data_IF_405994207859
#
_entry.id   IF_405994207859
#
_cell.length_a   1.000
_cell.length_b   1.000
_cell.length_c   1.000
_cell.angle_alpha   90.00
_cell.angle_beta   90.00
_cell.angle_gamma   90.00
#
_symmetry.space_group_name_H-M   'P 1'
#
loop_
_entity.id
_entity.type
_entity.pdbx_description
1 polymer ?
#
# COMPACT_ATOMS: atom_id res chain seq x y z
N UNK A 1 -51.05 85.38 23.96
CA UNK A 1 -50.56 85.53 22.58
C UNK A 1 -50.23 84.02 21.61
N UNK A 2 -50.87 84.20 20.69
CA UNK A 2 -50.93 83.65 19.59
C UNK A 2 -50.67 82.36 19.54
N UNK A 3 -51.30 81.44 18.68
CA UNK A 3 -52.52 81.39 18.11
C UNK A 3 -52.47 80.26 17.59
N UNK A 4 -53.95 79.67 17.49
CA UNK A 4 -53.92 78.42 16.62
C UNK A 4 -53.69 78.46 15.06
N UNK A 5 -53.21 77.49 14.76
CA UNK A 5 -53.66 77.20 13.15
C UNK A 5 -53.92 76.45 12.51
N UNK A 6 -55.19 76.43 11.83
CA UNK A 6 -56.28 76.23 10.47
C UNK A 6 -55.52 75.09 9.64
N UNK A 7 -56.45 73.81 9.69
CA UNK A 7 -56.86 72.44 8.47
C UNK A 7 -56.05 72.56 7.53
N UNK A 8 -55.01 72.07 6.83
CA UNK A 8 -54.71 71.94 5.56
C UNK A 8 -55.02 70.75 4.50
N UNK A 9 -56.36 71.30 3.75
CA UNK A 9 -56.40 71.15 2.36
C UNK A 9 -55.68 69.44 1.82
N UNK A 10 -56.80 68.61 1.24
CA UNK A 10 -56.55 67.53 0.72
C UNK A 10 -55.54 67.48 -0.44
N UNK A 11 -54.58 66.40 -0.78
CA UNK A 11 -53.97 66.03 -1.90
C UNK A 11 -54.28 64.68 -2.46
N UNK A 12 -54.78 64.55 -3.73
CA UNK A 12 -55.09 63.27 -4.00
C UNK A 12 -54.09 62.04 -4.24
N UNK A 13 -54.17 61.14 -4.15
CA UNK A 13 -53.02 60.58 -4.79
C UNK A 13 -53.18 58.90 -4.77
N UNK A 14 -53.73 58.44 -6.27
CA UNK A 14 -53.32 57.03 -6.64
C UNK A 14 -53.46 56.00 -6.43
N UNK A 15 -55.13 55.30 -6.54
CA UNK A 15 -55.31 53.89 -6.35
C UNK A 15 -54.36 52.76 -7.67
N UNK A 16 -53.39 52.05 -6.75
CA UNK A 16 -53.04 50.84 -7.68
C UNK A 16 -53.59 50.09 -8.36
N UNK A 17 -53.18 50.38 -9.63
CA UNK A 17 -54.21 48.99 -10.41
C UNK A 17 -53.33 47.54 -9.97
N UNK A 18 -53.96 46.66 -10.38
CA UNK A 18 -53.80 45.18 -9.70
C UNK A 18 -52.97 44.63 -10.53
N UNK A 19 -51.90 45.35 -11.38
CA UNK A 19 -50.77 44.33 -11.99
C UNK A 19 -49.93 44.24 -11.26
N UNK A 20 -49.84 44.81 -9.84
CA UNK A 20 -48.22 44.77 -9.42
C UNK A 20 -48.72 43.76 -7.78
N UNK A 21 -48.84 42.98 -7.42
CA UNK A 21 -49.43 41.65 -6.42
C UNK A 21 -47.82 40.20 -7.13
N UNK A 22 -47.39 39.99 -5.61
CA UNK A 22 -46.63 38.66 -6.39
C UNK A 22 -47.70 37.48 -6.11
N UNK A 23 -47.89 36.41 -6.70
CA UNK A 23 -48.03 35.04 -6.47
C UNK A 23 -48.90 34.54 -5.07
N UNK A 24 -50.02 34.58 -4.96
CA UNK A 24 -50.49 33.77 -3.84
C UNK A 24 -50.23 32.36 -3.61
N UNK A 25 -49.64 31.72 -3.00
CA UNK A 25 -48.98 30.40 -3.12
C UNK A 25 -50.21 29.74 -2.44
N UNK A 26 -51.06 28.66 -3.07
CA UNK A 26 -52.19 28.31 -2.81
C UNK A 26 -51.70 26.78 -1.68
N UNK A 27 -51.85 26.90 -0.55
CA UNK A 27 -51.42 25.72 0.43
C UNK A 27 -52.22 24.78 0.27
N UNK A 28 -53.27 24.54 -0.09
CA UNK A 28 -54.34 23.59 -0.01
C UNK A 28 -54.84 22.65 -1.36
N UNK A 29 -54.22 22.35 -1.73
CA UNK A 29 -54.00 21.23 -3.11
C UNK A 29 -53.84 19.84 -2.22
N UNK A 30 -54.76 19.06 -2.05
CA UNK A 30 -55.17 18.17 -1.76
C UNK A 30 -54.19 16.55 -2.19
N UNK A 31 -53.64 15.86 -1.08
CA UNK A 31 -53.33 14.82 -1.38
C UNK A 31 -53.70 13.62 -2.09
N UNK A 32 -52.67 13.33 -3.16
CA UNK A 32 -53.20 12.29 -3.76
C UNK A 32 -52.53 11.04 -3.29
N UNK A 33 -53.08 9.75 -2.90
CA UNK A 33 -52.83 8.84 -2.32
C UNK A 33 -52.37 8.13 -3.64
N UNK A 34 -50.72 7.67 -3.38
CA UNK A 34 -50.16 6.29 -4.67
C UNK A 34 -50.54 5.04 -4.24
N UNK A 35 -51.22 4.77 -5.11
CA UNK A 35 -51.24 2.75 -4.90
C UNK A 35 -49.85 2.42 -5.04
N UNK A 36 -49.71 1.67 -3.55
CA UNK A 36 -48.39 0.90 -3.67
C UNK A 36 -48.74 -0.61 -3.75
N UNK A 37 -48.48 -1.14 -5.07
CA UNK A 37 -48.22 -2.40 -5.95
C UNK A 37 -47.62 -2.82 -5.48
N UNK A 38 -47.33 -4.26 -4.70
CA UNK A 38 -46.00 -5.12 -4.27
C UNK A 38 -46.36 -6.27 -5.83
N UNK A 39 -44.45 -5.72 -6.13
CA UNK A 39 -44.35 -6.77 -7.22
C UNK A 39 -44.05 -8.40 -6.65
N UNK A 40 -44.72 -9.34 -7.72
CA UNK A 40 -44.56 -10.60 -6.93
C UNK A 40 -42.89 -10.95 -7.31
N UNK A 41 -42.18 -11.42 -5.82
CA UNK A 41 -41.20 -12.10 -6.22
C UNK A 41 -41.25 -13.47 -6.65
N UNK A 42 -40.52 -13.59 -7.84
CA UNK A 42 -40.44 -14.64 -7.97
C UNK A 42 -39.48 -15.95 -7.93
N UNK A 43 -39.73 -17.02 -6.97
CA UNK A 43 -38.98 -17.87 -5.86
C UNK A 43 -37.84 -17.96 -7.19
N UNK A 44 -36.25 -17.71 -6.97
CA UNK A 44 -35.18 -17.98 -7.18
C UNK A 44 -35.06 -19.50 -6.84
N UNK A 45 -35.32 -20.43 -7.68
CA UNK A 45 -34.33 -21.70 -8.07
C UNK A 45 -33.02 -21.54 -7.64
N UNK A 46 -32.46 -22.40 -6.43
CA UNK A 46 -31.24 -22.61 -6.40
C UNK A 46 -31.10 -23.89 -7.23
N UNK A 47 -30.49 -24.02 -8.35
CA UNK A 47 -29.34 -25.10 -8.81
C UNK A 47 -28.43 -24.77 -8.92
N UNK A 48 -27.27 -25.95 -7.74
CA UNK A 48 -26.23 -25.86 -7.60
C UNK A 48 -25.28 -26.48 -8.51
N UNK A 49 -25.12 -25.54 -9.40
CA UNK A 49 -24.02 -25.74 -10.83
C UNK A 49 -23.00 -25.87 -9.57
N UNK A 50 -22.50 -27.31 -9.60
CA UNK A 50 -20.95 -27.38 -9.40
C UNK A 50 -20.03 -27.64 -10.19
N UNK A 51 -19.49 -26.60 -10.18
CA UNK A 51 -18.33 -26.86 -11.31
C UNK A 51 -17.19 -27.59 -10.88
N UNK A 52 -17.70 -28.91 -12.11
CA UNK A 52 -16.39 -29.77 -12.57
C UNK A 52 -15.12 -29.19 -12.57
N UNK A 53 -13.79 -28.65 -12.25
CA UNK A 53 -12.76 -28.15 -12.65
C UNK A 53 -11.46 -29.61 -12.83
N UNK A 54 -11.45 -29.58 -13.80
CA UNK A 54 -10.41 -30.66 -13.83
C UNK A 54 -9.23 -30.20 -13.36
N UNK A 55 -8.63 -31.08 -12.19
CA UNK A 55 -7.11 -30.61 -11.45
C UNK A 55 -6.16 -30.77 -12.78
N UNK A 56 -5.32 -29.79 -13.12
CA UNK A 56 -4.19 -30.40 -14.14
C UNK A 56 -3.19 -30.39 -13.20
N UNK A 57 -2.41 -30.94 -13.02
CA UNK A 57 -1.48 -30.98 -12.46
C UNK A 57 -0.22 -31.13 -13.40
N UNK A 58 0.55 -29.71 -12.98
CA UNK A 58 1.67 -29.58 -13.85
C UNK A 58 2.51 -30.57 -13.44
N UNK A 59 3.21 -31.16 -14.78
CA UNK A 59 4.42 -32.10 -14.70
C UNK A 59 5.35 -30.89 -14.90
N UNK A 60 6.44 -31.17 -13.47
CA UNK A 60 7.47 -30.25 -13.36
C UNK A 60 8.16 -30.64 -15.14
N UNK A 61 9.01 -29.39 -15.66
CA UNK A 61 9.74 -29.41 -16.52
C UNK A 61 11.10 -30.07 -16.46
N UNK A 62 11.25 -31.57 -17.04
CA UNK A 62 12.80 -32.32 -17.02
C UNK A 62 14.01 -30.76 -17.54
N UNK A 63 14.87 -30.73 -16.66
CA UNK A 63 15.84 -30.00 -16.63
C UNK A 63 16.84 -30.33 -17.66
N UNK A 64 16.51 -29.56 -19.16
CA UNK A 64 17.41 -29.85 -19.90
C UNK A 64 18.52 -29.25 -19.71
N UNK A 65 19.74 -30.52 -19.83
CA UNK A 65 20.95 -29.92 -19.92
C UNK A 65 21.46 -29.34 -20.91
N UNK A 66 21.99 -28.32 -20.16
CA UNK A 66 22.60 -27.21 -20.92
C UNK A 66 24.34 -28.23 -21.81
N UNK A 67 24.27 -27.98 -22.86
CA UNK A 67 25.51 -28.47 -23.46
C UNK A 67 26.54 -28.24 -22.76
N UNK A 68 27.53 -28.48 -21.93
CA UNK A 68 28.97 -28.81 -20.94
C UNK A 68 29.71 -28.22 -21.98
N UNK A 69 29.96 -26.92 -22.27
CA UNK A 69 31.12 -26.43 -22.70
C UNK A 69 32.17 -27.19 -21.94
N UNK A 70 33.50 -27.36 -23.14
CA UNK A 70 34.62 -27.66 -22.08
C UNK A 70 35.21 -26.74 -21.46
N UNK A 71 35.88 -26.69 -20.11
CA UNK A 71 35.89 -25.88 -19.02
C UNK A 71 34.89 -25.28 -18.44
N UNK A 72 34.71 -26.19 -17.68
CA UNK A 72 34.11 -25.46 -16.60
C UNK A 72 34.22 -25.98 -15.28
N UNK A 73 35.11 -26.82 -15.23
CA UNK A 73 35.66 -27.61 -13.62
C UNK A 73 36.08 -26.72 -12.76
N UNK A 74 35.36 -26.85 -11.35
CA UNK A 74 36.19 -25.29 -10.88
C UNK A 74 37.52 -25.84 -10.21
N UNK A 75 38.16 -25.00 -10.25
CA UNK A 75 39.41 -25.35 -9.98
C UNK A 75 39.56 -25.81 -8.89
N UNK A 76 40.82 -26.72 -8.83
CA UNK A 76 40.89 -27.53 -7.56
C UNK A 76 41.18 -26.55 -6.69
N UNK A 77 41.54 -27.58 -5.02
CA UNK A 77 41.69 -26.62 -4.21
C UNK A 77 43.14 -26.41 -3.72
N UNK A 78 43.61 -25.34 -3.26
CA UNK A 78 45.36 -25.48 -2.98
C UNK A 78 46.03 -26.81 -2.53
N UNK A 79 45.25 -27.72 -1.67
CA UNK A 79 45.85 -28.48 -1.16
C UNK A 79 45.86 -29.83 -2.32
N UNK A 80 45.38 -29.91 -2.94
CA UNK A 80 44.97 -30.89 -4.48
C UNK A 80 46.15 -30.58 -5.41
N UNK A 81 46.04 -29.11 -5.26
CA UNK A 81 47.34 -28.69 -6.36
C UNK A 81 48.76 -29.01 -6.02
N UNK A 82 48.66 -28.59 -4.81
CA UNK A 82 50.33 -28.79 -4.31
C UNK A 82 49.98 -30.43 -4.65
N UNK A 83 49.65 -31.18 -4.23
CA UNK A 83 49.84 -32.52 -4.62
C UNK A 83 50.08 -33.18 -6.12
N UNK A 84 49.05 -32.44 -6.60
CA UNK A 84 49.54 -32.88 -8.36
C UNK A 84 51.07 -32.17 -9.02
N UNK A 85 51.30 -31.23 -8.11
CA UNK A 85 52.74 -30.38 -8.81
C UNK A 85 53.70 -31.93 -7.39
N UNK A 86 53.54 -31.91 -6.71
CA UNK A 86 54.68 -33.05 -5.67
C UNK A 86 54.73 -34.42 -6.39
N UNK A 87 53.30 -34.71 -7.30
CA UNK A 87 53.25 -35.88 -8.02
C UNK A 87 54.32 -35.74 -9.26
N UNK A 88 54.04 -34.24 -10.17
CA UNK A 88 54.83 -34.11 -11.18
C UNK A 88 56.16 -34.07 -11.08
N UNK A 89 56.65 -33.20 -9.85
CA UNK A 89 57.84 -33.48 -9.15
C UNK A 89 59.08 -34.72 -9.07
N UNK A 90 57.98 -35.60 -8.53
CA UNK A 90 58.82 -36.90 -7.67
C UNK A 90 58.54 -36.84 -6.34
N UNK A 91 58.14 -35.71 -5.72
CA UNK A 91 58.54 -35.44 -4.37
C UNK A 91 56.99 -36.04 -3.28
N UNK A 92 57.32 -36.62 -2.23
CA UNK A 92 55.96 -36.93 -1.27
C UNK A 92 54.76 -35.58 -1.09
N UNK A 93 53.85 -35.68 -1.39
CA UNK A 93 52.90 -34.52 -1.18
C UNK A 93 52.25 -34.48 -0.10
N UNK A 94 51.49 -33.42 0.28
CA UNK A 94 51.08 -33.58 1.48
C UNK A 94 49.37 -34.64 2.08
N UNK A 95 49.32 -35.16 2.70
CA UNK A 95 48.39 -35.98 2.97
C UNK A 95 47.11 -35.83 2.71
N UNK A 96 46.11 -36.10 1.96
CA UNK A 96 44.82 -35.36 1.81
C UNK A 96 44.01 -35.72 2.80
N UNK A 97 44.17 -37.05 3.81
CA UNK A 97 43.10 -36.69 4.12
C UNK A 97 43.05 -36.70 5.49
N UNK A 98 44.27 -35.92 5.66
CA UNK A 98 44.63 -34.94 7.22
C UNK A 98 45.12 -33.54 6.64
N UNK A 99 44.07 -32.43 6.95
CA UNK A 99 44.53 -31.29 6.79
C UNK A 99 45.86 -31.05 7.26
N UNK A 100 47.04 -30.75 6.81
CA UNK A 100 47.91 -29.90 7.97
C UNK A 100 47.77 -28.53 8.94
N UNK A 101 47.82 -28.43 9.95
CA UNK A 101 47.44 -27.40 10.45
C UNK A 101 48.10 -25.93 9.78
N UNK A 102 47.15 -25.39 9.69
CA UNK A 102 47.69 -23.55 9.43
C UNK A 102 49.21 -23.31 9.85
N UNK A 103 49.28 -23.87 11.42
CA UNK A 103 50.39 -23.22 11.96
C UNK A 103 51.98 -23.88 11.32
N UNK A 104 51.80 -25.00 10.57
CA UNK A 104 53.41 -25.61 10.07
C UNK A 104 53.32 -24.79 8.74
N UNK A 105 52.35 -24.84 7.87
CA UNK A 105 52.10 -24.65 6.60
C UNK A 105 52.96 -22.99 6.92
N UNK A 106 52.55 -22.17 7.76
CA UNK A 106 53.21 -20.64 8.03
C UNK A 106 54.54 -20.58 8.15
N UNK A 107 54.86 -21.99 8.97
CA UNK A 107 56.34 -21.87 9.81
C UNK A 107 57.12 -21.71 8.53
N UNK A 108 56.85 -22.38 7.46
CA UNK A 108 58.25 -22.18 6.99
C UNK A 108 58.09 -21.24 6.01
N UNK A 109 57.34 -20.08 5.69
CA UNK A 109 57.21 -18.82 4.93
C UNK A 109 57.51 -17.93 5.72
N UNK A 110 58.10 -16.99 5.83
CA UNK A 110 58.58 -15.53 6.56
C UNK A 110 57.77 -14.97 5.86
N UNK A 111 57.17 -14.52 4.56
CA UNK A 111 56.31 -13.84 4.08
C UNK A 111 54.39 -14.07 4.08
N UNK A 112 54.54 -15.09 4.55
CA UNK A 112 53.11 -15.53 5.02
C UNK A 112 52.81 -15.25 6.23
N UNK A 113 53.77 -15.25 7.15
CA UNK A 113 53.66 -15.01 8.36
C UNK A 113 53.51 -13.16 8.86
N UNK A 114 54.00 -12.32 8.25
CA UNK A 114 53.95 -11.08 8.11
C UNK A 114 52.48 -10.51 7.79
N UNK A 115 51.32 -11.31 6.87
CA UNK A 115 50.26 -11.42 6.17
C UNK A 115 48.77 -11.77 7.33
N UNK A 116 49.50 -12.44 8.44
CA UNK A 116 48.61 -12.73 9.10
C UNK A 116 47.78 -12.06 10.26
N UNK A 117 46.45 -12.04 10.68
CA UNK A 117 45.96 -11.20 11.63
C UNK A 117 46.71 -11.65 13.20
N UNK A 118 46.64 -10.21 13.80
CA UNK A 118 47.62 -10.03 14.88
C UNK A 118 47.45 -11.29 16.00
N UNK A 119 46.16 -11.89 15.29
CA UNK A 119 45.75 -12.47 16.99
C UNK A 119 46.28 -14.36 16.73
N UNK A 120 46.59 -14.32 15.20
CA UNK A 120 47.65 -15.27 15.08
C UNK A 120 48.68 -15.64 14.87
N UNK A 121 49.31 -14.26 14.78
CA UNK A 121 50.86 -13.99 15.01
C UNK A 121 51.40 -14.28 16.69
N UNK A 122 49.86 -13.55 17.35
CA UNK A 122 49.83 -14.22 18.36
C UNK A 122 50.57 -15.46 19.36
N UNK A 123 49.51 -16.18 18.98
CA UNK A 123 49.14 -17.49 18.78
C UNK A 123 50.47 -18.32 18.52
N UNK A 124 51.12 -18.47 17.32
CA UNK A 124 52.36 -19.07 17.19
C UNK A 124 53.35 -17.91 17.98
N UNK A 125 53.48 -17.08 18.47
CA UNK A 125 54.75 -16.06 18.87
C UNK A 125 54.59 -17.24 20.25
N UNK A 126 53.62 -17.17 21.00
CA UNK A 126 53.63 -17.76 22.25
C UNK A 126 53.55 -19.13 22.26
N UNK A 127 53.79 -19.93 21.64
CA UNK A 127 54.21 -20.97 21.21
C UNK A 127 55.39 -21.76 20.93
N UNK A 128 56.52 -20.37 20.54
CA UNK A 128 57.29 -21.04 20.10
C UNK A 128 58.81 -20.40 21.61
N UNK A 129 57.97 -19.93 22.82
CA UNK A 129 58.29 -19.13 24.30
C UNK A 129 58.17 -20.08 25.17
N UNK A 130 57.92 -21.54 25.02
CA UNK A 130 57.57 -22.57 25.77
C UNK A 130 56.66 -22.00 27.34
N UNK A 131 55.89 -20.96 26.95
CA UNK A 131 55.55 -20.11 27.82
C UNK A 131 53.71 -21.04 28.17
N UNK A 132 53.18 -21.34 29.06
CA UNK A 132 52.15 -21.90 29.22
C UNK A 132 50.78 -20.73 28.90
N UNK A 133 50.22 -21.22 28.20
CA UNK A 133 48.86 -20.87 27.75
C UNK A 133 48.03 -20.26 28.91
N UNK A 134 47.21 -18.65 28.52
CA UNK A 134 47.10 -18.08 29.68
C UNK A 134 45.16 -19.21 29.90
N UNK A 135 45.35 -19.67 31.63
CA UNK A 135 44.23 -19.86 32.23
C UNK A 135 42.84 -18.76 31.88
N UNK A 136 42.25 -19.37 30.91
CA UNK A 136 41.44 -18.68 30.81
C UNK A 136 39.96 -18.45 30.12
N UNK A 137 40.54 -19.08 29.07
CA UNK A 137 39.08 -19.44 27.37
C UNK A 137 38.59 -21.03 28.10
N UNK A 138 37.62 -20.76 28.86
CA UNK A 138 36.31 -21.51 28.62
C UNK A 138 36.22 -22.61 27.54
N UNK A 139 36.64 -23.84 27.89
CA UNK A 139 35.42 -25.10 26.79
C UNK A 139 34.16 -24.79 26.43
N UNK A 140 34.02 -24.73 25.18
CA UNK A 140 32.60 -24.71 24.79
C UNK A 140 32.32 -26.53 24.38
N UNK A 141 31.89 -26.79 25.55
CA UNK A 141 31.40 -28.34 25.21
C UNK A 141 30.23 -28.19 25.20
N UNK A 142 29.67 -28.59 24.33
CA UNK A 142 28.77 -29.27 23.57
C UNK A 142 28.13 -30.93 24.27
N UNK A 143 27.19 -30.20 25.77
CA UNK A 143 26.89 -31.75 26.24
C UNK A 143 26.05 -31.02 26.30
N UNK A 144 24.49 -32.20 26.44
CA UNK A 144 23.75 -32.22 26.16
C UNK A 144 23.25 -32.81 27.95
N UNK A 145 23.35 -32.32 28.99
CA UNK A 145 22.34 -32.73 30.38
C UNK A 145 21.02 -32.77 30.07
N UNK A 146 20.64 -34.74 30.16
CA UNK A 146 19.63 -35.13 30.35
C UNK A 146 19.22 -33.95 31.50
N UNK A 147 18.05 -33.65 32.01
CA UNK A 147 17.79 -33.00 33.30
C UNK A 147 16.75 -34.30 33.74
N UNK A 148 17.38 -35.16 34.92
CA UNK A 148 16.64 -35.99 35.55
C UNK A 148 16.47 -35.01 36.81
N UNK A 149 15.49 -35.41 37.48
CA UNK A 149 14.65 -34.70 38.57
C UNK A 149 16.03 -34.61 39.63
N UNK A 150 16.04 -33.39 39.98
CA UNK A 150 15.83 -32.71 41.57
C UNK A 150 15.28 -31.14 41.32
N UNK A 151 14.49 -31.01 42.53
CA UNK A 151 14.16 -29.87 42.47
C UNK A 151 14.67 -28.66 42.70
N UNK A 152 14.10 -27.49 41.74
CA UNK A 152 14.28 -25.82 42.04
C UNK A 152 13.20 -25.18 41.84
N UNK A 153 12.63 -24.56 42.80
CA UNK A 153 11.21 -23.63 42.31
C UNK A 153 11.73 -22.71 41.20
N UNK A 154 11.43 -22.35 40.21
CA UNK A 154 11.82 -21.55 39.32
C UNK A 154 10.62 -21.09 39.10
N UNK A 155 9.56 -20.31 39.38
CA UNK A 155 8.75 -19.99 39.11
C UNK A 155 8.11 -20.68 38.12
N UNK A 156 7.57 -21.95 37.98
CA UNK A 156 6.74 -22.45 36.93
C UNK A 156 5.17 -22.11 37.04
N UNK A 157 4.62 -20.99 36.48
CA UNK A 157 3.32 -20.76 35.84
C UNK A 157 2.90 -22.06 36.12
N UNK A 158 1.87 -22.25 37.00
CA UNK A 158 1.28 -23.53 36.87
C UNK A 158 0.08 -23.70 35.14
N UNK A 159 0.31 -23.84 34.00
CA UNK A 159 -0.14 -24.37 33.31
C UNK A 159 -1.07 -24.83 33.32
N UNK A 160 -2.18 -24.70 34.40
CA UNK A 160 -3.94 -25.36 34.63
C UNK A 160 -4.28 -25.19 33.54
N UNK A 161 -4.19 -25.78 32.14
CA UNK A 161 -4.65 -26.25 30.87
C UNK A 161 -6.18 -26.70 31.83
N UNK A 162 -7.02 -25.93 32.71
CA UNK A 162 -8.45 -26.66 32.59
C UNK A 162 -8.79 -26.05 31.29
N UNK A 163 -9.39 -27.52 30.88
CA UNK A 163 -10.18 -27.51 29.54
C UNK A 163 -11.19 -27.35 29.27
N UNK A 164 -11.78 -25.84 29.19
CA UNK A 164 -13.23 -25.52 29.62
C UNK A 164 -13.52 -26.38 28.71
N UNK A 165 -14.72 -26.76 28.98
CA UNK A 165 -15.69 -27.92 28.14
C UNK A 165 -16.30 -26.88 27.47
N UNK A 166 -16.38 -27.36 26.09
CA UNK A 166 -17.11 -26.18 25.26
C UNK A 166 -18.56 -25.50 25.52
N UNK A 167 -19.03 -24.61 25.48
CA UNK A 167 -20.26 -24.12 26.41
C UNK A 167 -21.25 -24.51 25.02
N UNK A 168 -20.39 -24.32 23.89
CA UNK A 168 -21.54 -24.59 22.48
C UNK A 168 -21.31 -25.74 21.74
N UNK A 169 -22.48 -26.64 21.16
CA UNK A 169 -21.44 -27.80 20.66
C UNK A 169 -21.48 -27.56 19.45
N UNK A 170 -20.28 -28.67 19.21
CA UNK A 170 -19.72 -28.52 17.55
C UNK A 170 -18.50 -27.63 17.87
N UNK A 171 -17.84 -27.01 18.37
CA UNK A 171 -16.63 -25.65 18.45
C UNK A 171 -15.48 -26.33 19.57
N UNK A 172 -14.01 -26.03 18.97
CA UNK A 172 -13.43 -26.74 20.25
C UNK A 172 -12.98 -25.62 21.37
N UNK A 173 -12.76 -24.08 20.44
CA UNK A 173 -13.01 -22.48 20.87
C UNK A 173 -14.23 -21.55 20.47
N UNK A 174 -14.14 -20.87 21.15
CA UNK A 174 -15.53 -20.41 21.18
C UNK A 174 -16.17 -19.85 19.79
N UNK A 175 -17.02 -19.36 19.46
CA UNK A 175 -17.38 -19.08 18.18
C UNK A 175 -17.32 -17.51 17.85
N UNK A 176 -16.43 -16.93 16.66
CA UNK A 176 -16.09 -15.41 16.36
C UNK A 176 -17.26 -14.84 16.14
N UNK A 177 -16.70 -13.43 16.93
CA UNK A 177 -18.15 -12.95 16.85
C UNK A 177 -18.49 -12.50 15.41
N UNK A 178 -19.48 -12.17 15.33
CA UNK A 178 -20.53 -11.94 14.04
C UNK A 178 -20.69 -10.40 14.15
N UNK A 179 -20.86 -9.78 13.25
CA UNK A 179 -20.39 -10.03 12.29
C UNK A 179 -19.19 -9.75 11.84
N UNK A 180 -18.63 -10.86 10.71
CA UNK A 180 -17.12 -10.53 10.89
C UNK A 180 -16.38 -9.24 10.26
N UNK A 181 -15.39 -8.70 10.88
CA UNK A 181 -14.79 -7.60 10.38
C UNK A 181 -14.29 -7.39 8.65
N UNK A 182 -14.27 -6.29 8.11
CA UNK A 182 -14.11 -6.63 6.95
C UNK A 182 -12.73 -7.05 6.38
N UNK A 183 -11.69 -7.04 7.14
CA UNK A 183 -10.65 -6.79 7.11
C UNK A 183 -10.22 -8.80 6.88
N UNK A 184 -11.03 -9.37 7.86
CA UNK A 184 -11.09 -10.76 7.64
C UNK A 184 -11.69 -11.65 6.40
N UNK A 185 -12.04 -10.87 5.48
CA UNK A 185 -12.68 -11.55 4.26
C UNK A 185 -11.20 -12.25 3.28
N UNK A 186 -11.08 -12.66 2.78
CA UNK A 186 -9.96 -13.07 1.66
C UNK A 186 -9.95 -12.07 0.57
N UNK A 187 -10.77 -11.48 0.10
CA UNK A 187 -10.97 -10.83 -1.40
C UNK A 187 -11.30 -9.32 -1.12
N UNK A 188 -11.39 -9.00 0.22
CA UNK A 188 -11.33 -7.79 1.14
C UNK A 188 -10.68 -7.51 2.22
N UNK A 189 -9.03 -7.91 2.15
CA UNK A 189 -8.20 -8.26 3.47
C UNK A 189 -7.95 -6.72 3.42
N UNK A 190 -7.68 -5.87 2.35
CA UNK A 190 -6.79 -4.72 2.17
C UNK A 190 -7.56 -3.47 2.54
N UNK A 191 -7.82 -2.40 2.47
CA UNK A 191 -8.33 -1.21 2.61
C UNK A 191 -8.98 -0.62 0.83
N UNK A 192 -9.93 -0.70 0.78
CA UNK A 192 -10.40 0.01 -1.18
C UNK A 192 -9.39 0.76 -1.93
N UNK A 193 -9.11 1.55 -0.81
CA UNK A 193 -8.24 2.77 -1.87
C UNK A 193 -6.90 2.18 -2.13
N UNK A 194 -5.98 1.42 -1.26
CA UNK A 194 -5.03 0.47 -1.51
C UNK A 194 -4.86 -0.20 -2.37
N UNK A 195 -6.27 -1.03 -2.19
CA UNK A 195 -6.63 -2.36 -3.37
C UNK A 195 -6.99 -1.37 -4.89
N UNK A 196 -7.56 -0.27 -4.80
CA UNK A 196 -7.55 -0.03 -5.77
C UNK A 196 -6.37 0.78 -6.37
N UNK A 197 -5.66 1.72 -5.89
CA UNK A 197 -4.51 1.98 -6.10
C UNK A 197 -3.39 0.98 -6.55
N UNK A 198 -2.96 -0.35 -6.18
CA UNK A 198 -2.33 -1.76 -6.44
C UNK A 198 -3.01 -1.75 -7.53
N UNK A 199 -4.03 -2.07 -7.94
CA UNK A 199 -4.90 -2.38 -8.84
C UNK A 199 -4.25 -1.07 -10.56
N UNK A 200 -4.19 -0.24 -10.39
CA UNK A 200 -4.06 0.55 -10.87
C UNK A 200 -2.70 1.24 -11.44
N UNK A 201 -1.48 0.60 -10.30
CA UNK A 201 -0.12 0.33 -10.44
C UNK A 201 0.61 -0.63 -11.39
N UNK A 202 -0.34 -1.81 -11.17
CA UNK A 202 -0.46 -2.93 -12.08
C UNK A 202 -0.51 -2.94 -13.79
N UNK A 203 1.00 -3.31 -14.20
CA UNK A 203 1.14 -3.45 -15.43
C UNK A 203 1.12 -4.73 -15.84
N UNK A 204 0.81 -5.64 -17.02
CA UNK A 204 0.50 -6.81 -17.69
C UNK A 204 0.30 -7.53 -16.66
N UNK A 205 -0.46 -7.86 -15.81
CA UNK A 205 -0.96 -8.85 -15.17
C UNK A 205 0.59 -8.65 -13.55
N UNK A 206 1.09 -7.93 -13.99
CA UNK A 206 1.84 -8.32 -12.59
C UNK A 206 1.71 -7.63 -11.20
N UNK A 207 0.69 -8.31 -10.50
CA UNK A 207 0.26 -7.80 -9.19
C UNK A 207 1.30 -8.00 -8.38
N UNK A 208 2.29 -8.66 -7.76
CA UNK A 208 3.37 -8.94 -6.48
C UNK A 208 3.97 -7.52 -6.88
N UNK A 209 4.17 -7.35 -8.21
CA UNK A 209 5.23 -6.04 -8.61
C UNK A 209 4.49 -4.81 -7.96
N UNK A 210 3.18 -4.47 -8.16
CA UNK A 210 2.78 -3.59 -7.71
C UNK A 210 2.12 -3.02 -5.99
N UNK A 211 2.44 -4.48 -5.40
CA UNK A 211 2.05 -4.84 -3.89
C UNK A 211 3.12 -4.28 -3.90
N UNK A 212 4.45 -4.74 -4.18
CA UNK A 212 5.70 -4.47 -3.45
C UNK A 212 5.72 -2.65 -3.80
N UNK A 213 5.64 -2.49 -4.75
CA UNK A 213 5.84 -0.84 -4.93
C UNK A 213 4.67 -0.02 -4.30
N UNK A 214 3.65 -0.64 -3.68
CA UNK A 214 2.73 0.15 -3.04
C UNK A 214 3.21 0.09 -1.42
N UNK A 215 4.16 -0.85 -1.01
CA UNK A 215 3.82 -1.07 0.47
C UNK A 215 5.24 -0.20 0.39
N UNK A 216 6.57 0.37 -0.95
CA UNK A 216 7.46 0.98 -0.92
C UNK A 216 6.86 2.71 -0.31
N UNK A 217 5.72 2.77 -1.29
CA UNK A 217 5.38 3.99 -1.32
C UNK A 217 4.71 4.45 0.26
N UNK A 218 3.90 3.46 1.01
CA UNK A 218 3.28 3.79 2.21
C UNK A 218 4.85 3.70 3.07
N UNK A 219 5.70 2.60 2.59
CA UNK A 219 7.06 3.20 3.32
C UNK A 219 7.70 4.49 3.46
N UNK A 220 7.97 5.23 2.41
CA UNK A 220 8.34 6.49 2.19
C UNK A 220 7.26 7.60 2.54
N UNK A 221 6.07 7.46 2.53
CA UNK A 221 5.15 8.01 3.49
C UNK A 221 5.13 7.98 5.00
N UNK A 222 5.41 7.14 5.31
CA UNK A 222 5.87 6.83 6.80
C UNK A 222 7.07 7.60 7.38
N UNK A 223 8.26 7.42 6.73
CA UNK A 223 9.18 7.95 6.85
C UNK A 223 9.54 9.56 6.55
N UNK A 224 8.07 10.23 5.70
CA UNK A 224 8.56 11.62 5.46
C UNK A 224 8.11 12.18 6.45
N UNK A 225 8.72 13.75 6.39
CA UNK A 225 7.92 14.46 7.53
C UNK A 225 6.93 15.19 7.45
N UNK A 226 6.28 15.81 8.72
CA UNK A 226 4.98 16.11 8.70
C UNK A 226 4.80 17.13 7.35
N UNK A 227 3.72 17.12 6.62
CA UNK A 227 3.42 17.65 5.99
C UNK A 227 2.72 19.15 6.17
N UNK A 228 3.37 20.23 5.71
CA UNK A 228 2.92 21.67 5.71
C UNK A 228 1.63 21.80 4.70
N UNK A 229 0.47 21.76 5.43
CA UNK A 229 -0.81 22.40 4.62
C UNK A 229 -1.37 23.55 4.07
N UNK A 230 -1.27 23.55 2.89
CA UNK A 230 -1.27 24.98 2.35
C UNK A 230 -3.13 25.67 2.53
N UNK A 231 -3.17 26.49 3.51
CA UNK A 231 -4.90 26.84 3.82
C UNK A 231 -5.13 27.55 2.52
N UNK A 232 -5.10 28.20 1.39
CA UNK A 232 -5.78 28.24 0.08
C UNK A 232 -6.35 26.47 -0.46
N UNK A 233 -5.58 25.71 -0.08
CA UNK A 233 -6.00 24.61 -1.04
C UNK A 233 -6.62 23.25 0.16
N UNK A 234 -7.49 23.65 0.59
CA UNK A 234 -7.83 22.65 1.89
C UNK A 234 -8.14 21.05 1.48
N UNK A 235 -7.84 20.56 2.82
CA UNK A 235 -8.15 18.94 2.28
C UNK A 235 -9.53 18.36 2.21
N UNK A 236 -9.87 17.61 2.23
CA UNK A 236 -11.54 16.74 2.87
C UNK A 236 -11.79 17.14 3.83
N UNK A 237 -12.68 17.69 4.42
CA UNK A 237 -13.16 18.46 5.82
C UNK A 237 -13.40 17.00 6.49
N UNK A 238 -13.36 17.23 7.90
CA UNK A 238 -12.33 15.97 8.75
C UNK A 238 -11.50 15.33 8.85
N UNK A 239 -10.42 15.59 8.20
CA UNK A 239 -9.21 15.21 8.14
C UNK A 239 -8.21 16.10 9.40
N UNK A 240 -7.50 14.50 10.02
CA UNK A 240 -6.96 14.70 11.09
C UNK A 240 -5.92 15.89 10.94
N UNK A 241 -5.24 15.93 12.25
CA UNK A 241 -3.80 17.31 12.11
C UNK A 241 -3.02 16.13 11.50
N UNK A 242 -2.08 17.22 10.62
CA UNK A 242 -0.79 17.19 9.78
C UNK A 242 -0.28 15.98 10.84
N UNK A 243 0.20 16.10 11.47
CA UNK A 243 1.15 15.21 13.13
C UNK A 243 0.94 13.27 12.89
N UNK A 244 -0.46 13.17 12.62
CA UNK A 244 -0.99 11.93 12.51
C UNK A 244 -0.77 10.67 11.11
N UNK A 245 -0.26 12.32 10.31
CA UNK A 245 -0.35 11.64 8.88
C UNK A 245 0.67 10.65 8.52
N UNK A 246 2.12 10.61 8.98
CA UNK A 246 2.97 9.84 8.73
C UNK A 246 2.98 8.55 9.79
N UNK A 247 2.12 8.68 10.65
CA UNK A 247 2.02 7.88 12.01
C UNK A 247 1.39 6.48 10.96
N UNK A 248 -0.13 7.04 10.18
CA UNK A 248 -0.85 6.60 9.69
C UNK A 248 -0.67 6.42 7.92
N UNK A 249 -0.08 5.51 7.15
CA UNK A 249 0.34 6.19 5.75
C UNK A 249 -0.79 5.42 4.89
N UNK A 250 -1.98 4.63 5.77
CA UNK A 250 -2.75 5.07 4.52
C UNK A 250 -3.80 6.01 4.76
N UNK A 251 -4.06 6.52 5.77
CA UNK A 251 -5.16 7.56 5.69
C UNK A 251 -4.47 8.63 4.76
N UNK A 252 -3.34 9.13 5.30
CA UNK A 252 -2.20 9.65 4.45
C UNK A 252 -2.70 9.75 2.82
N UNK A 253 -2.45 8.73 2.56
CA UNK A 253 -2.90 7.95 1.11
C UNK A 253 -4.16 8.16 0.79
N UNK A 254 -5.56 7.86 1.73
CA UNK A 254 -6.32 8.43 1.18
C UNK A 254 -7.23 9.77 0.77
N UNK A 255 -6.52 10.66 2.24
CA UNK A 255 -6.42 12.06 1.88
C UNK A 255 -6.42 12.77 1.02
N UNK A 256 -5.04 12.32 0.87
CA UNK A 256 -4.41 12.99 -0.49
C UNK A 256 -5.19 12.82 -2.01
N UNK A 257 -5.75 11.67 -1.84
CA UNK A 257 -6.75 11.43 -3.17
C UNK A 257 -7.80 11.81 -3.38
N UNK A 258 -8.85 11.57 -1.71
CA UNK A 258 -10.15 11.99 -1.62
C UNK A 258 -10.23 13.87 -2.19
N UNK A 259 -9.08 14.12 -1.69
CA UNK A 259 -9.26 15.83 -1.43
C UNK A 259 -8.99 16.27 -3.22
N UNK A 260 -8.32 15.54 -3.97
CA UNK A 260 -7.69 15.71 -5.28
C UNK A 260 -8.87 15.46 -6.20
N UNK A 261 -9.25 14.61 -5.32
CA UNK A 261 -11.03 13.79 -6.42
C UNK A 261 -12.22 14.86 -7.32
N UNK A 262 -12.32 14.57 -8.37
CA UNK A 262 -13.00 15.31 -9.10
C UNK A 262 -14.12 15.01 -9.05
N UNK A 263 -15.38 16.31 -8.20
CA UNK A 263 -17.17 15.79 -8.03
C UNK A 263 -17.52 15.46 -8.66
N UNK A 264 -16.82 15.50 -10.06
CA UNK A 264 -17.89 15.76 -11.99
C UNK A 264 -17.05 15.19 -12.48
N UNK A 265 -17.89 14.82 -14.43
CA UNK A 265 -16.79 14.49 -15.03
C UNK A 265 -17.54 15.10 -16.34
N UNK A 266 -17.08 15.56 -16.64
CA UNK A 266 -17.66 16.02 -18.19
C UNK A 266 -18.38 15.08 -19.31
N UNK A 267 -18.98 14.98 -19.62
CA UNK A 267 -19.58 14.12 -20.94
C UNK A 267 -20.09 14.89 -22.52
N UNK A 268 -19.56 14.53 -22.86
CA UNK A 268 -19.74 15.15 -24.68
C UNK A 268 -20.92 14.48 -25.38
N UNK A 269 -22.23 15.06 -25.54
CA UNK A 269 -23.52 14.71 -25.94
C UNK A 269 -23.27 15.57 -27.12
N UNK A 270 -22.80 14.32 -28.70
CA UNK A 270 -22.71 14.90 -29.96
C UNK A 270 -24.39 15.48 -30.52
N UNK A 271 -24.71 16.45 -30.75
CA UNK A 271 -25.66 16.71 -32.03
C UNK A 271 -26.91 17.77 -30.82
N UNK A 272 -26.44 17.78 -29.59
CA UNK A 272 -27.39 18.17 -28.74
C UNK A 272 -26.90 19.47 -29.24
N UNK A 273 -26.18 20.45 -29.05
CA UNK A 273 -26.16 21.94 -28.97
C UNK A 273 -26.83 22.26 -30.75
N UNK A 274 -26.74 21.94 -31.66
CA UNK A 274 -27.24 22.33 -32.71
C UNK A 274 -25.42 22.35 -33.76
N UNK A 275 -26.09 22.36 -34.93
CA UNK A 275 -24.75 22.32 -35.58
C UNK A 275 -23.49 21.20 -35.65
N UNK A 276 -24.03 20.12 -35.10
CA UNK A 276 -22.94 19.20 -35.35
C UNK A 276 -21.94 19.53 -34.17
N UNK A 277 -22.14 20.14 -33.34
CA UNK A 277 -21.23 20.75 -31.83
C UNK A 277 -21.72 19.31 -30.82
N UNK A 278 -20.46 19.01 -30.09
CA UNK A 278 -21.30 18.35 -28.58
C UNK A 278 -21.56 19.49 -27.65
N UNK A 279 -22.80 19.03 -27.09
CA UNK A 279 -23.18 19.52 -26.13
C UNK A 279 -22.41 19.16 -24.70
N UNK A 280 -21.84 19.43 -23.56
CA UNK A 280 -20.61 19.34 -22.64
C UNK A 280 -21.83 19.20 -21.64
N UNK A 281 -22.23 18.26 -21.22
CA UNK A 281 -22.96 17.81 -19.37
C UNK A 281 -21.99 17.39 -18.65
N UNK A 282 -22.13 18.24 -17.54
CA UNK A 282 -21.51 17.63 -16.20
C UNK A 282 -22.27 16.58 -15.28
N UNK A 283 -21.74 15.37 -15.20
CA UNK A 283 -22.52 14.53 -14.84
C UNK A 283 -21.53 14.02 -12.98
N UNK A 284 -22.58 13.67 -12.28
CA UNK A 284 -21.71 13.58 -11.06
C UNK A 284 -20.80 12.22 -11.14
N UNK A 285 -19.88 11.83 -10.48
CA UNK A 285 -19.22 10.92 -9.92
C UNK A 285 -19.36 10.12 -8.87
N UNK A 286 -19.18 8.44 -8.36
CA UNK A 286 -19.06 7.95 -7.93
C UNK A 286 -18.14 7.87 -7.04
N UNK A 287 -18.02 7.69 -5.25
CA UNK A 287 -16.75 7.39 -4.75
C UNK A 287 -15.66 6.76 -5.69
N UNK A 288 -15.94 5.28 -6.17
CA UNK A 288 -14.81 4.75 -6.91
C UNK A 288 -14.46 5.11 -8.05
N UNK A 289 -14.92 6.00 -8.71
CA UNK A 289 -14.86 6.45 -10.20
C UNK A 289 -14.10 7.99 -9.64
N UNK A 290 -14.47 8.93 -8.54
CA UNK A 290 -13.95 9.65 -8.39
C UNK A 290 -12.37 9.59 -7.68
N UNK A 291 -11.96 8.19 -7.16
CA UNK A 291 -10.76 7.57 -6.89
C UNK A 291 -9.98 7.45 -7.59
N UNK A 292 -10.25 6.62 -9.01
CA UNK A 292 -9.65 6.50 -9.84
C UNK A 292 -9.11 7.58 -10.82
N UNK A 293 -10.14 8.22 -11.22
CA UNK A 293 -9.30 9.49 -11.74
C UNK A 293 -8.40 10.25 -11.33
N UNK A 294 -8.33 10.63 -9.74
CA UNK A 294 -7.45 11.54 -9.39
C UNK A 294 -6.52 10.45 -9.23
N UNK A 295 -5.99 9.24 -8.78
CA UNK A 295 -5.03 8.19 -8.83
C UNK A 295 -4.38 8.24 -10.41
N UNK A 296 -5.11 8.11 -11.51
CA UNK A 296 -4.76 8.05 -12.50
C UNK A 296 -3.98 9.55 -12.29
N UNK A 297 -4.15 10.67 -12.14
CA UNK A 297 -3.80 11.90 -12.43
C UNK A 297 -2.28 12.35 -11.56
N UNK A 298 -2.36 11.51 -10.25
CA UNK A 298 -1.31 11.25 -9.81
C UNK A 298 -0.06 10.38 -10.35
N UNK A 299 -0.57 9.45 -10.89
CA UNK A 299 0.41 8.57 -11.03
C UNK A 299 0.99 8.95 -13.01
N UNK A 300 0.36 9.97 -13.26
CA UNK A 300 0.26 10.43 -14.96
C UNK A 300 1.79 11.65 -14.57
N UNK A 301 1.50 12.57 -12.95
CA UNK A 301 2.36 13.35 -12.65
C UNK A 301 3.77 12.60 -12.10
N UNK A 302 3.16 11.61 -11.38
CA UNK A 302 4.53 10.58 -10.96
C UNK A 302 5.93 10.34 -12.27
N UNK A 303 5.12 9.90 -12.96
CA UNK A 303 5.88 8.98 -14.41
C UNK A 303 6.43 10.46 -14.89
N UNK A 304 6.16 11.74 -15.00
CA UNK A 304 6.69 12.85 -15.35
C UNK A 304 8.06 13.07 -14.48
N UNK A 305 7.62 12.71 -13.25
CA UNK A 305 8.83 13.93 -12.20
C UNK A 305 10.32 12.91 -12.56
N UNK A 306 11.20 13.95 -12.18
CA UNK A 306 12.76 13.10 -12.40
C UNK A 306 12.82 12.20 -11.70
N UNK A 307 13.73 11.20 -12.05
CA UNK A 307 14.65 10.41 -11.00
C UNK A 307 15.06 11.13 -10.11
N UNK A 308 15.47 10.59 -8.98
CA UNK A 308 15.87 11.19 -7.88
C UNK A 308 17.04 9.82 -7.32
N UNK A 309 16.55 8.77 -7.28
CA UNK A 309 17.41 7.53 -6.72
C UNK A 309 17.35 6.56 -8.11
N UNK A 310 18.39 5.52 -8.08
CA UNK A 310 18.32 4.83 -8.91
C UNK A 310 18.03 3.52 -8.37
N UNK A 311 17.47 2.57 -9.07
CA UNK A 311 17.09 0.81 -8.39
C UNK A 311 15.46 0.84 -8.89
N UNK A 312 15.53 -0.24 -8.35
CA UNK A 312 13.72 -0.98 -9.03
C UNK A 312 12.88 0.10 -8.03
N UNK A 313 13.06 0.51 -6.88
CA UNK A 313 12.17 1.68 -5.51
C UNK A 313 12.03 3.05 -6.32
N UNK A 314 12.59 3.56 -7.67
CA UNK A 314 12.40 5.26 -8.09
C UNK A 314 11.21 5.31 -8.56
N UNK A 315 10.51 4.44 -9.04
CA UNK A 315 9.16 4.79 -9.07
C UNK A 315 8.12 4.81 -8.35
N UNK A 316 8.44 3.95 -7.06
CA UNK A 316 7.56 4.46 -6.19
C UNK A 316 7.49 5.37 -4.94
N UNK A 317 9.22 5.99 -5.06
CA UNK A 317 9.50 7.46 -4.37
C UNK A 317 8.73 8.66 -4.96
N UNK A 318 8.85 8.33 -6.21
CA UNK A 318 8.27 9.42 -7.54
C UNK A 318 6.61 9.74 -6.83
N UNK A 319 5.80 8.74 -6.56
CA UNK A 319 4.71 8.63 -6.19
C UNK A 319 4.18 8.54 -4.95
N UNK A 320 4.94 8.78 -4.19
CA UNK A 320 5.08 9.18 -2.73
C UNK A 320 5.26 10.88 -2.68
N UNK A 321 6.61 11.30 -3.38
CA UNK A 321 6.74 12.64 -3.20
C UNK A 321 5.56 13.18 -4.09
N UNK A 322 4.85 12.64 -4.77
CA UNK A 322 3.74 13.45 -5.72
C UNK A 322 2.58 13.53 -4.24
N UNK A 323 1.85 12.34 -3.82
CA UNK A 323 1.33 12.45 -2.55
C UNK A 323 1.67 13.42 -1.46
N UNK A 324 2.70 13.58 -1.19
CA UNK A 324 3.10 14.45 -0.21
C UNK A 324 2.91 16.36 -0.66
N UNK A 325 2.95 16.11 -2.14
CA UNK A 325 3.14 17.32 -2.68
C UNK A 325 1.17 18.27 -3.12
N UNK A 326 0.86 16.81 -2.64
CA UNK A 326 -0.56 17.03 -2.96
C UNK A 326 -1.24 17.32 -1.87
N UNK A 327 -0.71 17.01 -0.70
CA UNK A 327 -1.23 17.04 0.72
C UNK A 327 -0.47 18.60 1.03
N UNK A 328 0.58 19.06 0.87
CA UNK A 328 0.55 20.25 0.60
C UNK A 328 1.02 21.13 -0.01
N UNK A 329 -0.21 21.10 -1.13
CA UNK A 329 -1.01 21.39 -2.04
C UNK A 329 -0.47 22.41 -2.94
N UNK A 330 0.97 21.61 -3.52
CA UNK A 330 2.31 22.54 -4.20
C UNK A 330 1.86 21.30 -5.72
N UNK A 331 1.13 19.99 -6.01
CA UNK A 331 0.54 19.84 -7.15
C UNK A 331 -0.22 20.01 -8.02
N UNK A 332 0.36 20.14 -9.33
CA UNK A 332 0.02 20.15 -10.45
C UNK A 332 -1.65 19.62 -10.61
N UNK A 333 -1.71 18.52 -9.83
CA UNK A 333 -3.22 17.87 -10.12
C UNK A 333 -4.46 19.02 -9.43
N UNK A 334 -4.38 19.36 -8.48
CA UNK A 334 -4.45 20.66 -7.97
C UNK A 334 -5.79 21.52 -9.27
N UNK A 335 -4.85 21.83 -9.81
CA UNK A 335 -4.74 23.11 -11.11
C UNK A 335 -6.39 21.88 -12.02
N UNK A 336 -5.72 21.06 -12.65
CA UNK A 336 -6.39 19.58 -13.63
C UNK A 336 -7.68 19.22 -12.88
N UNK A 337 -7.71 19.26 -11.59
CA UNK A 337 -9.24 19.31 -10.60
C UNK A 337 -9.51 20.51 -10.67
N UNK A 338 -9.08 21.82 -10.64
CA UNK A 338 -10.09 22.78 -10.77
C UNK A 338 -10.57 23.18 -12.08
N UNK A 339 -9.68 22.92 -13.34
CA UNK A 339 -10.02 23.35 -14.42
C UNK A 339 -11.24 22.58 -14.77
N UNK A 340 -11.38 20.95 -14.59
CA UNK A 340 -12.65 20.67 -14.72
C UNK A 340 -13.78 20.96 -13.97
N UNK A 341 -13.58 21.21 -12.70
CA UNK A 341 -14.61 21.91 -12.10
C UNK A 341 -14.88 23.20 -12.60
N UNK A 342 -14.25 24.36 -12.76
CA UNK A 342 -14.55 25.65 -13.94
C UNK A 342 -15.15 25.40 -15.22
N UNK A 343 -15.05 24.33 -15.87
CA UNK A 343 -15.95 23.72 -16.71
C UNK A 343 -17.28 23.23 -17.00
N UNK A 344 -17.07 22.46 -15.46
CA UNK A 344 -18.57 22.38 -15.23
C UNK A 344 -19.62 22.94 -14.60
N UNK A 345 -18.97 24.14 -13.90
CA UNK A 345 -19.95 25.22 -13.35
C UNK A 345 -20.24 25.92 -14.25
N UNK A 346 -19.30 26.58 -15.87
CA UNK A 346 -20.11 26.80 -17.07
C UNK A 346 -20.47 25.97 -17.74
N UNK A 347 -21.03 25.15 -17.78
CA UNK A 347 -21.53 24.20 -18.28
C UNK A 347 -22.67 23.65 -17.61
N UNK A 348 -22.92 24.27 -16.96
CA UNK A 348 -24.65 24.20 -15.35
C UNK A 348 -25.72 23.86 -15.98
N UNK A 349 -25.80 24.66 -17.05
CA UNK A 349 -27.17 25.25 -17.89
C UNK A 349 -27.91 23.92 -18.58
N UNK A 350 -26.56 23.21 -19.35
CA UNK A 350 -26.51 22.11 -20.37
C UNK A 350 -27.03 21.11 -19.53
N UNK A 351 -27.24 21.12 -18.58
CA UNK A 351 -27.97 19.54 -17.22
C UNK A 351 -29.65 19.64 -17.53
N UNK A 352 -29.61 19.11 -18.80
CA UNK A 352 -31.49 18.69 -19.14
C UNK A 352 -31.60 17.47 -18.07
N UNK A 353 -32.42 17.87 -17.74
CA UNK A 353 -33.33 17.00 -16.73
C UNK A 353 -34.28 16.17 -17.98
N UNK A 354 -34.31 14.59 -17.54
CA UNK A 354 -35.13 14.31 -18.85
C UNK A 354 -36.10 14.05 -18.30
N UNK A 355 -37.32 14.94 -18.85
CA UNK A 355 -38.85 15.08 -18.74
C UNK A 355 -39.61 13.52 -18.51
N UNK A 356 -40.04 12.94 -17.67
CA UNK A 356 -40.45 11.69 -17.47
C UNK A 356 -41.48 11.91 -18.48
N UNK A 357 -41.56 11.23 -19.55
CA UNK A 357 -42.51 10.55 -20.20
C UNK A 357 -43.51 10.17 -19.38
#
# INVERSE_FOLDING_TARGET
>A
MQKNPAPGVISSKSTPTPSDMPPRLNVLSLTRGIPFRPKPQTPWRFQPSTPVVPVQYRAFADARDGSKGADSTPLPHVTEEAAKIAKIEGKSGPDLEQGTPVAEIVKGDKAAQENLPKVMQDKLRAKTSGTSAPKGSRSFSTATTPTTQDGGDLGLLSFDATATQPAVPGVKFGLPVLPIPKDGHLKHRYDPVVDQVTKLLMRHGELSVAQRNMSLILNHLRTAPVPTINPSRPLVPGAPPPSHLPLNPILYLTLAIDSVAPLLRIRSQKGAAGGGVALQIPVPLGQRQRRRTAIQWILTSASRRKTTASGKGGFAQRVAQELISVVEGKSSVWERRNAVHKLGVAARANIVVPRKR
#
